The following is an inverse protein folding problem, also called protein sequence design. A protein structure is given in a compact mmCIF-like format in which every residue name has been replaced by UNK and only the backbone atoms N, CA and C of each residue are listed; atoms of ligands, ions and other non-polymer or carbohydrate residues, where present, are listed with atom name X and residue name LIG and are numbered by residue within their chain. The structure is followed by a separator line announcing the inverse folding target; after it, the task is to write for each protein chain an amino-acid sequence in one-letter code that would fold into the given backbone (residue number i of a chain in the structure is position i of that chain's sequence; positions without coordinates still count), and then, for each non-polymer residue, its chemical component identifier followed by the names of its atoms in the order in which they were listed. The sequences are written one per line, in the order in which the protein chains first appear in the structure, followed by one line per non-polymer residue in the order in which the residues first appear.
data_IF_369234943905
#
_entry.id   IF_369234943905
#
_cell.length_a   1.000
_cell.length_b   1.000
_cell.length_c   1.000
_cell.angle_alpha   90.00
_cell.angle_beta   90.00
_cell.angle_gamma   90.00
#
_symmetry.space_group_name_H-M   'P 1'
#
loop_
_entity.id
_entity.type
_entity.pdbx_description
1 polymer ?
#
# COMPACT_ATOMS: atom_id res chain seq x y z
N UNK A 1 65.75 -5.43 -9.20
CA UNK A 1 66.83 -4.33 -8.69
C UNK A 1 66.04 -2.79 -9.16
N UNK A 2 65.59 -2.10 -7.77
CA UNK A 2 65.49 -2.35 -6.05
C UNK A 2 64.35 -1.28 -6.00
N UNK A 3 64.17 -1.23 -4.61
CA UNK A 3 64.14 -1.68 -3.35
C UNK A 3 62.95 -1.61 -2.40
N UNK A 4 62.60 -2.68 -1.81
CA UNK A 4 61.85 -2.59 -0.94
C UNK A 4 62.31 -2.36 0.37
N UNK A 5 62.02 -1.46 1.66
CA UNK A 5 62.09 -1.74 3.19
C UNK A 5 61.72 -0.36 3.80
N UNK A 6 61.23 0.16 4.82
CA UNK A 6 60.86 -1.24 5.85
C UNK A 6 60.24 -0.49 7.10
N UNK A 7 59.25 -1.04 7.89
CA UNK A 7 58.66 0.08 8.57
C UNK A 7 59.48 -0.17 10.36
N UNK A 8 58.41 -0.30 11.45
CA UNK A 8 57.42 0.61 12.21
C UNK A 8 57.72 0.51 13.50
N UNK A 9 57.11 1.25 13.90
CA UNK A 9 56.72 1.35 15.77
C UNK A 9 55.43 2.12 16.03
N UNK A 10 54.63 1.67 16.87
CA UNK A 10 53.38 1.70 17.48
C UNK A 10 53.90 1.57 18.70
N UNK A 11 52.85 1.67 19.97
CA UNK A 11 51.81 3.04 20.91
C UNK A 11 52.14 3.56 21.74
N UNK A 12 51.19 4.58 22.64
CA UNK A 12 50.16 4.20 23.12
C UNK A 12 49.32 5.17 23.32
N UNK A 13 48.33 4.75 24.03
CA UNK A 13 46.74 5.46 24.27
C UNK A 13 46.45 6.83 25.05
N UNK A 14 45.40 7.50 25.08
CA UNK A 14 44.81 8.06 25.79
C UNK A 14 43.12 8.06 25.53
N UNK A 15 42.39 8.50 26.01
CA UNK A 15 40.87 7.99 26.27
C UNK A 15 39.86 9.38 26.11
N UNK A 16 38.78 8.27 26.18
CA UNK A 16 37.37 9.78 25.24
C UNK A 16 37.07 10.51 25.36
N UNK A 17 36.27 11.50 24.42
CA UNK A 17 35.72 12.92 24.62
C UNK A 17 34.37 12.53 25.04
N UNK A 18 33.64 12.93 26.12
CA UNK A 18 31.87 13.06 26.05
C UNK A 18 31.55 13.27 25.27
N UNK A 19 30.94 12.76 24.48
CA UNK A 19 29.15 13.12 23.84
C UNK A 19 28.40 13.45 24.93
N UNK A 20 27.97 14.48 25.08
CA UNK A 20 26.35 15.17 26.36
C UNK A 20 26.22 16.37 25.36
N UNK A 21 25.32 14.99 24.40
CA UNK A 21 24.06 16.27 23.89
C UNK A 21 23.15 14.97 22.61
N UNK A 22 22.81 14.25 23.09
CA UNK A 22 21.97 12.91 22.34
C UNK A 22 20.74 12.69 23.04
N UNK A 23 20.02 13.80 22.97
CA UNK A 23 18.69 13.25 23.47
C UNK A 23 17.10 13.94 23.19
N UNK A 24 17.76 14.52 21.85
CA UNK A 24 16.06 15.13 21.56
C UNK A 24 15.45 15.24 20.03
N UNK A 25 16.29 14.51 19.06
CA UNK A 25 16.41 14.26 17.99
C UNK A 25 16.02 12.88 16.69
N UNK A 26 15.10 12.13 17.74
CA UNK A 26 14.55 10.67 17.16
C UNK A 26 13.27 11.00 16.93
N UNK A 27 12.73 10.36 15.84
CA UNK A 27 10.98 10.46 14.62
C UNK A 27 11.12 11.46 14.19
N UNK A 28 11.79 11.47 12.70
CA UNK A 28 11.15 11.90 11.49
C UNK A 28 12.14 10.61 10.58
N UNK A 29 12.36 9.67 11.08
CA UNK A 29 13.42 8.57 10.01
C UNK A 29 12.25 7.54 9.75
N UNK A 30 11.16 7.47 9.76
CA UNK A 30 10.31 6.19 8.94
C UNK A 30 9.67 6.56 7.99
N UNK A 31 9.36 5.57 6.46
CA UNK A 31 8.63 6.08 5.65
C UNK A 31 6.81 6.24 6.24
N UNK A 32 6.12 7.04 5.64
CA UNK A 32 4.82 7.10 5.73
C UNK A 32 3.95 5.27 5.43
N UNK A 33 3.52 5.04 6.53
CA UNK A 33 3.23 3.94 6.71
C UNK A 33 1.68 3.86 6.46
N UNK A 34 0.86 3.00 5.95
CA UNK A 34 -0.61 2.83 6.10
C UNK A 34 -1.06 3.19 7.74
N UNK A 35 -2.13 3.77 8.07
CA UNK A 35 -2.45 3.92 10.09
C UNK A 35 -3.82 3.11 9.76
N UNK A 36 -4.62 2.20 9.54
CA UNK A 36 -5.27 0.87 9.57
C UNK A 36 -4.20 0.35 10.69
N UNK A 37 -2.52 0.14 10.18
CA UNK A 37 -1.15 -0.63 10.69
C UNK A 37 -1.48 -0.43 12.30
N UNK A 38 -0.90 0.85 12.26
CA UNK A 38 -1.10 1.02 13.61
C UNK A 38 -2.03 1.33 14.30
N UNK A 39 -3.16 1.11 14.20
CA UNK A 39 -4.70 1.16 14.84
C UNK A 39 -4.64 -0.49 15.18
N UNK A 40 -4.59 -0.98 14.09
CA UNK A 40 -4.70 -2.89 14.23
C UNK A 40 -3.80 -3.26 15.03
N UNK A 41 -1.98 -2.42 14.57
CA UNK A 41 -1.56 -3.43 15.51
C UNK A 41 -0.95 -2.72 17.17
N UNK A 42 -1.22 -1.54 16.94
CA UNK A 42 -1.60 -0.92 18.54
C UNK A 42 -2.42 -1.88 19.50
N UNK A 43 -3.74 -2.75 18.85
CA UNK A 43 -4.03 -3.59 19.54
C UNK A 43 -3.77 -4.82 19.81
N UNK A 44 -2.05 -5.20 19.14
CA UNK A 44 -1.61 -6.57 18.79
C UNK A 44 -1.75 -6.87 20.51
N UNK A 45 -0.64 -6.16 21.24
CA UNK A 45 -0.83 -6.82 23.06
C UNK A 45 -2.35 -7.35 23.50
N UNK A 46 -3.40 -6.53 22.77
CA UNK A 46 -4.65 -6.93 23.31
C UNK A 46 -5.29 -8.12 22.48
N UNK A 47 -4.61 -8.90 21.40
CA UNK A 47 -4.73 -10.14 21.11
C UNK A 47 -3.97 -10.93 21.42
N UNK A 48 -2.90 -10.49 22.16
CA UNK A 48 -2.30 -11.27 22.85
C UNK A 48 -2.72 -11.78 23.85
N UNK A 49 -3.04 -10.75 24.48
CA UNK A 49 -3.94 -11.01 25.79
C UNK A 49 -5.46 -11.88 26.01
N UNK A 50 -5.92 -11.75 25.28
CA UNK A 50 -7.12 -12.22 24.26
C UNK A 50 -7.27 -13.47 24.07
N UNK A 51 -5.83 -14.23 23.96
CA UNK A 51 -5.55 -15.07 23.43
C UNK A 51 -5.69 -15.69 21.83
N UNK A 52 -6.14 -14.57 20.84
CA UNK A 52 -6.31 -14.30 19.22
C UNK A 52 -5.03 -14.20 19.18
N UNK A 53 -4.05 -14.01 19.47
CA UNK A 53 -2.69 -14.28 19.12
C UNK A 53 -2.42 -15.80 18.05
N UNK A 54 -1.72 -15.79 17.41
CA UNK A 54 -1.72 -17.05 17.15
C UNK A 54 -0.42 -17.89 17.59
N UNK A 55 0.33 -16.93 18.29
CA UNK A 55 1.52 -17.55 18.70
C UNK A 55 1.44 -17.14 20.71
N UNK A 56 1.68 -18.67 21.42
CA UNK A 56 2.29 -19.98 20.66
C UNK A 56 1.16 -20.89 20.50
N UNK A 57 0.88 -21.11 19.28
CA UNK A 57 -0.18 -22.05 18.87
C UNK A 57 -0.11 -23.29 17.53
N UNK A 58 -0.77 -24.15 17.36
CA UNK A 58 -0.59 -25.13 16.81
C UNK A 58 -0.53 -24.60 15.07
N UNK A 59 0.41 -24.97 13.92
CA UNK A 59 0.16 -24.11 12.77
C UNK A 59 -1.24 -24.53 11.78
N UNK A 60 -1.81 -25.87 12.57
CA UNK A 60 -2.90 -26.64 12.00
C UNK A 60 -4.24 -24.58 11.97
N UNK A 61 -4.34 -24.24 12.81
CA UNK A 61 -4.59 -22.82 12.48
C UNK A 61 -4.94 -21.61 11.54
N UNK A 62 -3.19 -21.99 11.33
CA UNK A 62 -2.82 -21.52 9.64
C UNK A 62 -4.41 -22.10 8.41
N UNK A 63 -4.51 -23.24 8.38
CA UNK A 63 -5.01 -23.36 7.26
C UNK A 63 -6.39 -24.57 7.59
N UNK A 64 -6.61 -24.34 8.76
CA UNK A 64 -8.39 -25.14 9.16
C UNK A 64 -9.51 -23.89 8.97
N UNK A 65 -9.00 -22.84 9.01
CA UNK A 65 -10.22 -21.46 8.90
C UNK A 65 -10.49 -20.68 9.74
N UNK A 66 -9.23 -21.31 10.88
CA UNK A 66 -9.57 -20.00 12.18
C UNK A 66 -9.03 -19.00 11.97
N UNK A 67 -8.27 -18.57 11.01
CA UNK A 67 -7.73 -17.14 10.56
C UNK A 67 -9.78 -16.07 10.31
N UNK A 68 -10.16 -17.07 8.96
CA UNK A 68 -11.68 -16.36 8.68
C UNK A 68 -12.78 -16.33 10.24
N UNK A 69 -12.77 -17.30 10.17
CA UNK A 69 -13.87 -17.76 11.58
C UNK A 69 -13.61 -16.61 12.93
N UNK A 70 -12.21 -16.57 13.44
CA UNK A 70 -12.13 -15.76 14.68
C UNK A 70 -12.31 -14.46 14.17
N UNK A 71 -13.26 -13.81 14.39
CA UNK A 71 -13.50 -12.40 14.64
C UNK A 71 -13.37 -11.89 15.70
N UNK A 72 -12.33 -10.55 15.47
CA UNK A 72 -11.99 -9.50 16.33
C UNK A 72 -13.23 -8.32 16.28
N UNK A 73 -13.99 -7.89 17.37
CA UNK A 73 -15.57 -7.06 17.22
C UNK A 73 -14.75 -6.00 18.43
N UNK A 74 -14.09 -5.69 19.11
CA UNK A 74 -13.24 -4.88 19.88
C UNK A 74 -12.56 -3.74 19.70
N UNK A 75 -11.95 -3.72 18.65
CA UNK A 75 -10.91 -3.01 18.29
C UNK A 75 -12.29 -1.77 17.97
N UNK A 76 -11.37 -0.38 18.82
CA UNK A 76 -12.61 1.25 18.79
C UNK A 76 -12.49 1.30 17.47
N UNK A 77 -13.25 1.83 16.67
CA UNK A 77 -13.47 2.60 15.39
C UNK A 77 -13.51 1.50 14.14
N UNK A 78 -12.63 0.22 14.10
CA UNK A 78 -13.01 -0.36 13.19
C UNK A 78 -14.41 -1.16 13.25
N UNK A 79 -14.50 -1.82 11.94
CA UNK A 79 -16.14 -2.71 11.92
C UNK A 79 -15.27 -4.06 12.26
N UNK A 80 -16.20 -5.35 12.16
CA UNK A 80 -15.75 -6.36 12.77
C UNK A 80 -14.53 -7.03 11.99
N UNK A 81 -13.46 -8.03 12.41
CA UNK A 81 -12.49 -8.33 10.83
C UNK A 81 -11.69 -9.30 11.63
N UNK A 82 -11.90 -10.04 10.46
CA UNK A 82 -11.23 -11.45 11.14
C UNK A 82 -9.77 -11.41 11.29
N UNK A 83 -9.39 -12.69 11.37
CA UNK A 83 -7.85 -12.53 12.25
C UNK A 83 -7.29 -12.68 10.67
N UNK A 84 -7.89 -13.72 9.62
CA UNK A 84 -7.62 -13.19 8.28
C UNK A 84 -7.52 -12.23 7.56
N UNK A 85 -8.06 -10.79 8.02
CA UNK A 85 -7.64 -9.84 7.80
C UNK A 85 -7.12 -8.45 8.14
N UNK A 86 -6.43 -8.77 9.26
CA UNK A 86 -5.41 -8.33 10.20
C UNK A 86 -3.89 -8.72 9.60
N UNK A 87 -3.06 -7.72 9.75
CA UNK A 87 -1.93 -7.69 9.01
C UNK A 87 -1.26 -9.13 8.76
N UNK A 88 -0.83 -9.90 7.95
CA UNK A 88 -0.59 -11.07 7.76
C UNK A 88 0.95 -11.42 8.82
N UNK A 89 1.68 -10.55 9.35
CA UNK A 89 2.81 -10.40 9.57
C UNK A 89 2.73 -10.56 11.40
N UNK A 90 0.94 -11.00 11.50
CA UNK A 90 0.85 -11.04 12.91
C UNK A 90 0.63 -12.53 12.65
N UNK A 91 -0.16 -13.38 11.90
CA UNK A 91 -0.30 -14.72 11.69
C UNK A 91 0.30 -15.61 11.83
N UNK A 92 1.45 -15.54 12.75
CA UNK A 92 2.56 -16.65 13.07
C UNK A 92 2.38 -17.48 13.98
N UNK A 93 2.54 -18.71 14.33
CA UNK A 93 2.96 -19.70 15.57
C UNK A 93 4.36 -19.43 16.00
N UNK A 94 5.01 -18.26 15.68
CA UNK A 94 6.57 -18.57 15.78
C UNK A 94 6.92 -17.11 16.71
N UNK A 95 6.75 -16.76 18.18
CA UNK A 95 7.12 -15.84 18.70
C UNK A 95 8.20 -15.03 18.36
N UNK A 96 9.38 -15.55 17.58
CA UNK A 96 10.61 -14.95 17.09
C UNK A 96 10.51 -14.53 15.80
N UNK A 97 9.21 -14.47 15.15
CA UNK A 97 8.76 -14.11 14.00
C UNK A 97 9.36 -12.67 13.75
N UNK A 98 10.38 -12.71 12.79
CA UNK A 98 10.71 -11.45 12.84
C UNK A 98 9.32 -9.92 11.67
N UNK A 99 8.25 -10.21 11.32
CA UNK A 99 7.28 -10.00 10.77
C UNK A 99 6.52 -9.50 12.09
N UNK A 100 6.08 -10.43 13.13
CA UNK A 100 5.81 -10.76 14.64
C UNK A 100 6.35 -9.24 15.20
N UNK A 101 7.30 -9.22 15.84
CA UNK A 101 8.51 -8.27 16.30
C UNK A 101 8.38 -6.82 15.57
N UNK A 102 8.79 -7.17 14.56
CA UNK A 102 8.70 -5.58 13.76
C UNK A 102 7.12 -5.03 14.40
N UNK A 103 5.94 -5.44 14.18
CA UNK A 103 4.67 -4.93 14.48
C UNK A 103 4.61 -4.46 15.57
N UNK A 104 4.85 -4.95 16.56
CA UNK A 104 5.43 -5.18 18.33
C UNK A 104 5.57 -3.67 18.25
N UNK A 105 6.69 -3.82 17.88
CA UNK A 105 7.91 -2.66 18.05
C UNK A 105 7.35 -1.59 17.87
N UNK A 106 6.82 -1.55 16.62
CA UNK A 106 6.29 -0.06 15.58
C UNK A 106 5.28 0.58 16.54
N UNK A 107 4.05 -0.43 16.46
CA UNK A 107 3.02 -0.25 17.62
C UNK A 107 3.67 0.54 18.88
N UNK A 108 4.79 -0.01 19.49
CA UNK A 108 5.20 0.42 20.94
C UNK A 108 5.27 1.91 20.91
N UNK A 109 6.34 1.94 19.43
CA UNK A 109 7.03 3.10 19.15
C UNK A 109 6.10 4.38 18.69
N UNK A 110 5.40 4.14 18.03
CA UNK A 110 3.73 4.87 17.80
C UNK A 110 3.36 5.64 19.30
N UNK A 111 3.41 4.69 20.38
CA UNK A 111 2.91 5.51 21.59
C UNK A 111 3.70 6.27 22.13
N UNK A 112 4.69 6.39 21.80
CA UNK A 112 5.59 7.19 22.12
C UNK A 112 6.16 8.42 21.29
N UNK A 113 5.35 8.46 19.93
CA UNK A 113 5.66 9.82 19.19
C UNK A 113 4.57 11.02 19.71
N UNK A 114 5.53 12.08 19.72
CA UNK A 114 4.78 13.52 19.86
C UNK A 114 3.29 13.42 18.86
N UNK A 115 2.94 13.05 17.71
CA UNK A 115 2.27 13.34 16.81
C UNK A 115 2.52 12.05 15.55
N UNK A 116 1.28 11.92 15.20
CA UNK A 116 1.11 10.66 14.43
C UNK A 116 0.87 11.58 12.98
N UNK A 117 1.35 11.33 11.99
CA UNK A 117 1.61 11.74 10.02
C UNK A 117 1.08 10.68 9.76
N UNK A 118 -0.40 11.09 8.61
CA UNK A 118 -1.00 9.83 8.26
C UNK A 118 -1.30 9.76 7.23
N UNK A 119 -0.57 9.27 5.50
CA UNK A 119 -1.32 9.41 4.77
C UNK A 119 -3.01 8.93 3.68
N UNK A 120 -4.09 9.85 4.30
CA UNK A 120 -5.38 9.87 4.61
C UNK A 120 -6.67 10.65 4.70
N UNK A 121 -7.43 10.83 4.68
CA UNK A 121 -8.28 12.00 4.93
C UNK A 121 -9.84 12.20 5.78
N UNK A 122 -9.86 13.13 6.53
CA UNK A 122 -10.99 12.36 7.60
C UNK A 122 -11.83 11.56 7.46
N UNK A 123 -12.11 12.32 6.03
CA UNK A 123 -14.17 11.49 5.85
C UNK A 123 -13.66 10.07 4.97
N UNK A 124 -12.50 9.69 4.83
CA UNK A 124 -12.13 8.15 4.88
C UNK A 124 -12.52 6.78 5.50
N UNK A 125 -12.01 7.29 7.29
CA UNK A 125 -11.63 6.68 8.03
C UNK A 125 -12.14 6.80 9.36
N UNK A 126 -13.04 8.06 9.03
CA UNK A 126 -13.90 8.82 10.39
C UNK A 126 -13.81 8.47 12.11
N UNK A 127 -14.37 7.14 11.70
CA UNK A 127 -14.27 6.28 13.19
C UNK A 127 -12.91 5.86 13.90
N UNK A 128 -12.12 5.16 12.22
CA UNK A 128 -10.65 4.97 13.34
C UNK A 128 -10.29 6.24 13.67
N UNK A 129 -9.70 7.16 12.79
CA UNK A 129 -9.54 8.71 13.13
C UNK A 129 -10.32 9.15 14.51
N UNK A 130 -10.94 9.00 14.89
CA UNK A 130 -11.95 9.36 16.39
C UNK A 130 -11.27 8.23 17.05
N UNK A 131 -10.74 6.99 17.07
CA UNK A 131 -10.47 6.23 18.24
C UNK A 131 -9.07 6.52 18.33
N UNK A 132 -8.26 6.76 16.96
CA UNK A 132 -6.53 7.45 17.15
C UNK A 132 -6.65 9.07 17.97
N UNK A 133 -7.37 9.42 17.62
CA UNK A 133 -7.56 10.95 18.51
C UNK A 133 -8.11 10.32 19.88
N UNK A 134 -8.60 9.71 20.80
CA UNK A 134 -8.54 9.35 22.05
C UNK A 134 -7.26 8.87 22.59
N UNK A 135 -6.44 8.30 21.75
CA UNK A 135 -4.99 7.34 22.04
C UNK A 135 -3.55 8.36 22.19
N UNK A 136 -4.28 9.18 20.88
CA UNK A 136 -2.70 10.17 20.37
C UNK A 136 -3.13 11.55 20.46
N UNK A 137 -2.37 12.31 21.10
CA UNK A 137 -2.38 13.91 21.73
C UNK A 137 -2.53 14.70 20.34
N UNK A 138 -1.79 14.31 19.25
CA UNK A 138 -2.22 15.04 17.66
C UNK A 138 -1.67 14.17 16.85
N UNK A 139 -3.00 14.18 15.65
CA UNK A 139 -2.55 13.57 14.20
C UNK A 139 -2.82 14.31 13.03
N UNK A 140 -2.29 14.35 12.05
CA UNK A 140 -2.32 14.93 11.20
C UNK A 140 -2.72 14.11 9.70
N UNK A 141 -3.97 13.95 9.38
CA UNK A 141 -4.19 13.21 8.40
C UNK A 141 -3.63 13.94 7.06
N UNK A 142 -2.67 14.01 5.94
CA UNK A 142 -1.81 14.39 4.93
C UNK A 142 -1.83 13.89 3.78
N UNK A 143 -3.53 12.85 3.60
CA UNK A 143 -3.57 12.41 2.24
C UNK A 143 -4.87 12.98 1.39
N UNK A 144 -5.32 12.55 0.54
CA UNK A 144 -4.33 11.81 -0.32
C UNK A 144 -3.01 12.16 -1.01
N UNK A 145 -1.93 11.92 -0.60
CA UNK A 145 -0.61 12.79 -0.82
C UNK A 145 -0.96 12.92 -2.26
N UNK A 146 -0.73 12.36 -3.40
CA UNK A 146 -0.97 12.91 -4.76
C UNK A 146 -1.93 13.52 -5.26
N UNK A 147 -2.85 14.19 -4.51
CA UNK A 147 -3.53 15.44 -4.72
C UNK A 147 -2.95 16.95 -4.39
N UNK A 148 -2.27 16.17 -2.90
CA UNK A 148 -1.78 17.58 -2.10
C UNK A 148 -0.78 18.02 -3.13
N UNK A 149 -0.18 17.19 -3.89
CA UNK A 149 1.10 17.37 -4.44
C UNK A 149 0.32 17.91 -6.19
N UNK A 150 -0.48 17.51 -6.73
CA UNK A 150 -1.28 18.26 -8.05
C UNK A 150 -1.82 19.94 -7.36
N UNK A 151 -2.63 19.96 -6.27
CA UNK A 151 -2.46 21.24 -6.04
C UNK A 151 -1.05 22.22 -5.46
N UNK A 152 -0.05 21.90 -5.32
CA UNK A 152 1.09 22.29 -4.77
C UNK A 152 2.22 22.60 -5.92
N UNK A 153 2.10 21.84 -7.12
CA UNK A 153 3.07 22.18 -8.03
C UNK A 153 2.76 20.83 -8.77
N UNK A 154 2.16 21.51 -10.38
CA UNK A 154 1.47 20.66 -11.49
C UNK A 154 2.57 20.03 -12.09
N UNK A 155 3.88 19.98 -12.12
CA UNK A 155 5.25 19.60 -13.00
C UNK A 155 5.81 18.85 -11.91
N UNK A 156 5.81 18.43 -10.69
CA UNK A 156 6.46 17.47 -9.98
C UNK A 156 6.44 16.23 -9.31
N UNK A 157 5.81 15.41 -9.73
CA UNK A 157 4.98 14.06 -9.25
C UNK A 157 5.94 13.37 -9.26
N UNK A 158 7.88 13.17 -9.97
CA UNK A 158 7.95 12.40 -10.32
C UNK A 158 8.68 11.65 -9.27
N UNK A 159 9.08 12.67 -8.28
CA UNK A 159 10.12 11.93 -7.22
C UNK A 159 9.25 11.21 -5.93
N UNK A 160 8.08 10.77 -6.08
CA UNK A 160 7.44 9.18 -5.53
C UNK A 160 7.48 8.31 -5.74
N UNK A 161 8.59 8.02 -6.86
CA UNK A 161 8.43 6.50 -7.38
C UNK A 161 9.90 5.65 -7.11
N UNK A 162 9.72 4.53 -6.87
CA UNK A 162 10.82 3.78 -5.99
C UNK A 162 11.60 3.03 -7.39
N UNK A 163 11.37 3.53 -8.36
CA UNK A 163 11.54 2.70 -10.04
C UNK A 163 11.21 3.93 -11.15
N UNK A 164 12.32 3.67 -12.20
CA UNK A 164 12.15 4.30 -13.23
C UNK A 164 10.82 4.17 -13.89
N UNK A 165 10.49 5.38 -14.54
CA UNK A 165 8.64 5.11 -14.88
C UNK A 165 9.17 5.07 -16.40
N UNK A 166 8.32 4.19 -16.78
CA UNK A 166 7.76 4.40 -18.76
C UNK A 166 6.88 5.14 -18.96
N UNK A 167 6.84 6.35 -19.39
CA UNK A 167 5.68 7.23 -19.93
C UNK A 167 4.80 6.86 -21.15
N UNK A 168 6.01 5.49 -22.28
CA UNK A 168 5.10 5.49 -23.58
C UNK A 168 3.79 5.00 -22.80
N UNK A 169 3.36 4.21 -22.25
CA UNK A 169 2.14 3.64 -21.87
C UNK A 169 1.05 5.03 -21.76
N UNK A 170 1.17 6.13 -21.54
CA UNK A 170 0.35 7.00 -21.41
C UNK A 170 -0.20 7.57 -22.99
N UNK A 171 1.13 7.37 -23.83
CA UNK A 171 0.33 7.91 -25.11
C UNK A 171 -0.37 6.44 -25.63
N UNK A 172 -0.03 5.74 -25.41
CA UNK A 172 -1.24 4.32 -25.27
C UNK A 172 -2.18 4.32 -24.89
N UNK A 173 -2.49 4.95 -23.48
CA UNK A 173 -3.53 5.27 -22.74
C UNK A 173 -4.70 6.46 -23.71
N UNK A 174 -3.93 7.00 -24.32
CA UNK A 174 -4.19 8.75 -24.97
C UNK A 174 -5.11 7.77 -26.52
N UNK A 175 -5.01 6.66 -26.94
CA UNK A 175 -5.22 6.35 -27.91
C UNK A 175 -6.75 5.24 -27.49
N UNK A 176 -7.31 5.22 -26.22
CA UNK A 176 -8.17 4.05 -25.90
C UNK A 176 -9.40 4.98 -25.44
N UNK A 177 -10.73 4.08 -25.26
CA UNK A 177 -11.84 5.03 -25.24
C UNK A 177 -11.86 4.98 -23.24
N UNK A 178 -12.85 6.09 -23.21
CA UNK A 178 -12.94 5.94 -22.11
C UNK A 178 -14.02 5.62 -20.98
N UNK A 179 -12.65 4.84 -19.98
CA UNK A 179 -13.72 3.72 -18.99
C UNK A 179 -13.08 2.79 -19.39
N UNK A 180 -12.10 2.43 -20.45
CA UNK A 180 -12.21 1.17 -21.12
C UNK A 180 -11.18 -0.47 -20.95
N UNK A 181 -10.18 0.60 -19.64
CA UNK A 181 -8.92 0.09 -19.58
C UNK A 181 -9.02 -0.70 -18.53
N UNK A 182 -8.45 -1.55 -18.63
CA UNK A 182 -8.07 -1.96 -17.04
C UNK A 182 -6.34 -2.13 -16.80
N UNK A 183 -6.10 -1.33 -15.85
CA UNK A 183 -4.86 -1.12 -15.47
C UNK A 183 -4.60 -1.88 -14.13
N UNK A 184 -3.23 -3.16 -14.35
CA UNK A 184 -2.65 -3.92 -13.31
C UNK A 184 -1.11 -3.57 -12.59
N UNK A 185 -1.37 -3.88 -11.50
CA UNK A 185 -0.05 -3.50 -10.92
C UNK A 185 -0.27 -4.15 -8.98
N UNK A 186 0.56 -5.00 -8.91
CA UNK A 186 0.64 -5.51 -7.74
C UNK A 186 1.69 -5.04 -6.69
N UNK A 187 1.77 -3.66 -7.09
CA UNK A 187 2.96 -2.97 -6.10
C UNK A 187 4.72 -3.54 -6.46
N UNK A 188 5.55 -2.81 -5.65
CA UNK A 188 6.82 -3.45 -5.52
C UNK A 188 7.32 -4.36 -5.23
N UNK A 189 6.92 -5.03 -4.22
CA UNK A 189 6.94 -6.23 -3.52
C UNK A 189 6.23 -7.54 -4.14
N UNK A 190 5.03 -7.51 -4.01
CA UNK A 190 4.70 -8.57 -4.52
C UNK A 190 5.07 -9.88 -5.11
N UNK A 191 5.43 -10.89 -5.28
CA UNK A 191 5.82 -11.86 -6.25
C UNK A 191 4.66 -13.35 -6.71
N UNK A 192 4.75 -12.65 -8.01
CA UNK A 192 4.45 -13.93 -8.35
C UNK A 192 4.37 -15.68 -8.74
N UNK A 193 3.93 -16.76 -8.79
CA UNK A 193 4.44 -17.75 -9.21
C UNK A 193 3.87 -18.08 -10.80
N UNK A 194 4.43 -18.93 -12.15
CA UNK A 194 4.34 -18.75 -13.53
C UNK A 194 2.89 -19.01 -13.02
N UNK A 195 1.99 -19.88 -12.37
CA UNK A 195 0.98 -20.17 -12.30
C UNK A 195 -0.05 -18.93 -12.09
N UNK A 196 0.00 -18.31 -10.92
CA UNK A 196 -0.56 -16.99 -10.73
C UNK A 196 -0.50 -16.38 -12.03
N UNK A 197 0.65 -16.18 -12.42
CA UNK A 197 0.68 -15.13 -13.98
C UNK A 197 0.35 -15.72 -14.93
N UNK A 198 0.11 -16.56 -15.05
CA UNK A 198 -0.86 -17.15 -16.19
C UNK A 198 -2.50 -17.29 -15.77
N UNK A 199 -3.12 -17.33 -14.38
CA UNK A 199 -4.10 -17.20 -14.04
C UNK A 199 -4.63 -15.49 -14.13
N UNK A 200 -3.81 -15.00 -14.06
CA UNK A 200 -4.51 -13.22 -14.18
C UNK A 200 -4.21 -13.11 -15.70
N UNK A 201 -3.04 -13.77 -16.66
CA UNK A 201 -2.69 -13.22 -18.44
C UNK A 201 -4.18 -13.91 -19.06
N UNK A 202 -4.86 -14.66 -18.78
CA UNK A 202 -5.99 -15.99 -19.58
C UNK A 202 -6.99 -15.19 -18.52
N UNK A 203 -6.98 -14.86 -17.63
CA UNK A 203 -8.27 -13.33 -17.05
C UNK A 203 -8.74 -12.40 -17.73
N UNK A 204 -7.53 -12.14 -17.69
CA UNK A 204 -7.36 -10.43 -18.46
C UNK A 204 -8.05 -10.49 -19.93
N UNK A 205 -7.36 -11.57 -20.83
CA UNK A 205 -7.66 -11.92 -21.99
C UNK A 205 -9.05 -12.08 -22.38
N UNK A 206 -9.70 -12.65 -21.35
CA UNK A 206 -10.69 -13.57 -21.19
C UNK A 206 -12.28 -12.18 -21.45
N UNK A 207 -11.80 -11.22 -20.82
CA UNK A 207 -12.70 -9.70 -20.64
C UNK A 207 -12.91 -9.43 -21.90
N UNK A 208 -11.99 -9.41 -22.69
CA UNK A 208 -11.81 -8.78 -24.11
C UNK A 208 -11.64 -7.69 -24.00
N UNK A 209 -11.25 -6.76 -22.79
CA UNK A 209 -10.55 -5.15 -22.69
C UNK A 209 -9.66 -5.23 -22.76
N UNK A 210 -9.17 -3.47 -22.83
CA UNK A 210 -8.07 -3.20 -23.69
C UNK A 210 -7.18 -3.58 -21.61
N UNK A 211 -6.05 -3.52 -21.52
CA UNK A 211 -5.31 -3.33 -20.12
C UNK A 211 -3.84 -2.89 -20.21
N UNK A 212 -3.64 -2.72 -19.67
CA UNK A 212 -2.25 -1.76 -19.07
C UNK A 212 -1.87 -2.50 -17.81
N UNK A 213 -0.26 -3.60 -18.00
CA UNK A 213 -0.40 -4.67 -16.46
C UNK A 213 1.64 -3.83 -16.67
N UNK A 214 1.69 -4.18 -15.38
CA UNK A 214 3.05 -3.80 -14.94
C UNK A 214 3.68 -4.52 -14.56
N UNK A 215 4.42 -5.28 -15.52
CA UNK A 215 5.28 -6.78 -15.07
C UNK A 215 7.15 -5.86 -14.70
N UNK A 216 7.24 -5.69 -13.87
CA UNK A 216 8.39 -5.48 -12.99
C UNK A 216 9.19 -6.77 -13.42
N UNK A 217 10.44 -6.85 -13.21
CA UNK A 217 11.90 -7.45 -13.72
C UNK A 217 11.83 -8.54 -12.13
N UNK A 218 11.29 -8.52 -11.32
CA UNK A 218 11.23 -9.26 -10.16
C UNK A 218 9.85 -9.43 -9.74
N UNK A 219 8.78 -9.69 -10.48
CA UNK A 219 7.63 -10.02 -10.55
C UNK A 219 7.05 -11.62 -9.95
N UNK A 220 8.01 -11.81 -11.04
CA UNK A 220 7.80 -14.21 -11.12
C UNK A 220 9.09 -14.25 -10.54
N UNK A 221 9.49 -15.14 -9.86
CA UNK A 221 10.59 -15.97 -9.33
C UNK A 221 10.56 -16.96 -10.54
N UNK A 222 11.51 -17.54 -10.80
CA UNK A 222 13.00 -17.03 -10.60
C UNK A 222 12.94 -15.73 -11.62
N UNK A 223 13.74 -14.46 -11.22
CA UNK A 223 13.18 -12.86 -11.67
C UNK A 223 14.13 -12.93 -13.40
N UNK A 224 13.94 -13.83 -14.12
CA UNK A 224 14.38 -13.67 -15.38
C UNK A 224 14.12 -12.86 -16.51
N UNK A 225 13.69 -11.68 -16.05
CA UNK A 225 13.44 -10.46 -17.09
C UNK A 225 12.14 -9.77 -16.18
N UNK A 226 11.47 -8.88 -17.41
CA UNK A 226 10.16 -8.18 -16.67
C UNK A 226 9.80 -7.83 -18.50
N UNK A 227 8.23 -7.51 -18.46
CA UNK A 227 7.51 -7.64 -19.05
C UNK A 227 7.14 -9.18 -19.56
N UNK A 228 6.38 -8.36 -21.34
CA UNK A 228 5.86 -9.01 -22.11
C UNK A 228 7.16 -10.62 -22.01
N UNK A 229 7.82 -10.79 -22.10
CA UNK A 229 8.47 -12.15 -22.63
C UNK A 229 8.17 -13.42 -21.42
N UNK A 230 7.60 -12.81 -20.31
CA UNK A 230 7.34 -13.75 -18.88
C UNK A 230 5.59 -14.66 -19.13
N UNK A 231 4.82 -13.51 -20.37
CA UNK A 231 3.90 -14.12 -20.14
C UNK A 231 3.48 -15.60 -21.01
N UNK A 232 2.37 -16.27 -20.72
CA UNK A 232 2.28 -17.53 -21.50
C UNK A 232 2.22 -17.75 -22.74
N UNK A 233 3.02 -18.67 -23.56
CA UNK A 233 2.69 -18.69 -25.04
C UNK A 233 0.95 -18.79 -25.64
N UNK A 234 1.15 -18.00 -26.42
CA UNK A 234 -0.18 -17.49 -27.53
C UNK A 234 -0.79 -16.45 -26.98
N UNK A 235 -0.53 -15.72 -25.22
CA UNK A 235 -0.90 -14.61 -24.78
C UNK A 235 -0.79 -13.32 -25.92
N UNK A 236 -0.02 -13.34 -26.31
CA UNK A 236 0.63 -11.78 -26.86
C UNK A 236 -0.48 -11.88 -28.49
N UNK A 237 -0.27 -13.20 -29.34
CA UNK A 237 -1.84 -13.51 -29.83
C UNK A 237 -3.17 -13.43 -29.84
N UNK A 238 -3.87 -13.77 -28.33
CA UNK A 238 -5.05 -13.97 -28.02
C UNK A 238 -5.44 -12.29 -27.42
N UNK A 239 -4.16 -11.38 -27.68
CA UNK A 239 -4.62 -10.20 -26.62
C UNK A 239 -4.17 -8.74 -27.56
N UNK A 240 -3.70 -9.10 -29.19
CA UNK A 240 -3.26 -8.10 -29.91
C UNK A 240 -4.20 -6.96 -30.17
N UNK A 241 -3.40 -6.14 -30.36
CA UNK A 241 -3.81 -4.48 -30.27
C UNK A 241 -4.60 -4.25 -28.74
N UNK A 242 -4.71 -4.77 -27.77
CA UNK A 242 -5.54 -4.31 -26.41
C UNK A 242 -4.83 -4.44 -25.30
N UNK A 243 -3.05 -4.89 -25.78
CA UNK A 243 -2.40 -4.77 -24.84
C UNK A 243 -1.71 -3.84 -24.44
N UNK A 244 -1.07 -3.34 -23.02
CA UNK A 244 0.09 -2.50 -23.01
C UNK A 244 0.99 -3.55 -21.56
N UNK A 245 2.50 -3.47 -22.06
CA UNK A 245 2.75 -4.00 -20.53
C UNK A 245 3.93 -3.04 -20.36
N UNK A 246 4.18 -2.58 -19.21
CA UNK A 246 5.51 -1.61 -18.76
C UNK A 246 6.19 -2.35 -17.54
N UNK A 247 7.35 -1.93 -17.30
CA UNK A 247 8.17 -2.73 -16.70
C UNK A 247 7.58 -2.05 -15.16
N UNK A 248 7.52 -0.48 -15.34
CA UNK A 248 6.80 0.50 -14.17
C UNK A 248 6.09 1.76 -15.04
N UNK A 249 5.05 2.20 -14.69
CA UNK A 249 4.78 3.32 -15.13
C UNK A 249 4.12 4.64 -13.56
N UNK A 250 3.96 5.91 -14.00
CA UNK A 250 3.79 6.70 -13.06
C UNK A 250 2.37 6.63 -13.05
N UNK A 251 1.67 5.06 -12.03
CA UNK A 251 0.96 4.83 -11.55
C UNK A 251 -0.23 6.03 -11.16
N UNK A 252 -0.12 7.15 -10.31
CA UNK A 252 -1.38 8.00 -9.99
C UNK A 252 -1.76 8.58 -11.38
N UNK A 253 -0.18 9.09 -12.52
CA UNK A 253 -1.43 9.44 -13.97
C UNK A 253 -1.97 8.65 -14.61
N UNK A 254 -1.82 7.28 -14.78
CA UNK A 254 -1.96 6.35 -14.90
C UNK A 254 -3.86 6.23 -14.66
N UNK A 255 -3.73 6.21 -13.20
CA UNK A 255 -5.02 5.79 -12.65
C UNK A 255 -5.88 7.08 -12.46
N UNK A 256 -5.49 8.35 -13.04
CA UNK A 256 -6.44 9.40 -13.59
C UNK A 256 -6.32 9.95 -14.45
N UNK A 257 -6.25 8.94 -15.66
CA UNK A 257 -6.29 8.80 -16.86
C UNK A 257 -7.60 8.59 -17.28
N UNK A 258 -8.58 8.96 -18.03
CA UNK A 258 -9.86 9.19 -18.48
C UNK A 258 -10.26 7.22 -19.14
N UNK A 259 -9.05 6.88 -19.24
CA UNK A 259 -9.22 5.20 -20.44
C UNK A 259 -9.05 4.54 -19.04
N UNK A 260 -8.74 4.35 -17.85
CA UNK A 260 -8.72 3.59 -16.78
C UNK A 260 -10.43 3.53 -16.08
N UNK A 261 -10.73 2.43 -16.41
CA UNK A 261 -11.94 2.28 -15.88
C UNK A 261 -12.22 1.00 -14.65
N UNK A 262 -10.94 0.12 -14.06
CA UNK A 262 -10.63 -0.93 -13.50
C UNK A 262 -9.11 -0.93 -12.68
N UNK A 263 -8.80 -0.72 -11.51
CA UNK A 263 -7.63 -1.32 -11.18
C UNK A 263 -7.79 -2.49 -10.24
N UNK A 264 -7.04 -3.30 -10.86
CA UNK A 264 -6.39 -4.76 -10.10
C UNK A 264 -5.72 -4.71 -9.70
N UNK A 265 -5.10 -5.18 -8.15
CA UNK A 265 -4.09 -4.20 -7.46
C UNK A 265 -3.97 -5.54 -6.32
N UNK A 266 -2.66 -5.45 -5.81
CA UNK A 266 -2.31 -6.41 -4.34
C UNK A 266 -2.87 -5.41 -3.04
N UNK A 267 -3.76 -4.07 -3.18
CA UNK A 267 -4.34 -3.39 -2.00
C UNK A 267 -3.11 -2.82 -0.97
N UNK A 268 -2.02 -2.27 -1.18
CA UNK A 268 -0.88 -1.80 -0.85
C UNK A 268 -1.59 -0.03 -0.30
N UNK A 269 -1.45 0.17 0.68
CA UNK A 269 -2.02 1.26 0.60
C UNK A 269 -2.16 2.90 -0.16
N UNK A 270 -0.53 2.59 -0.40
CA UNK A 270 -0.52 4.00 -1.18
C UNK A 270 -1.09 3.89 -2.79
N UNK A 271 -1.34 2.16 -3.43
CA UNK A 271 -1.78 1.89 -4.32
C UNK A 271 -3.56 2.24 -4.09
N UNK A 272 -3.80 2.02 -2.93
CA UNK A 272 -4.89 2.21 -2.55
C UNK A 272 -5.82 3.44 -2.43
N UNK A 273 -5.00 4.14 -1.59
CA UNK A 273 -4.99 5.55 -1.81
C UNK A 273 -5.13 6.63 -3.24
N UNK A 274 -4.65 5.76 -4.02
CA UNK A 274 -4.20 6.53 -5.72
C UNK A 274 -5.28 6.74 -6.39
N UNK A 275 -5.84 4.84 -5.98
CA UNK A 275 -7.25 4.19 -6.39
C UNK A 275 -8.20 4.91 -6.19
N UNK A 276 -8.57 5.35 -4.37
CA UNK A 276 -10.19 5.81 -4.23
C UNK A 276 -9.44 7.20 -4.51
N UNK A 277 -8.56 8.06 -4.95
CA UNK A 277 -8.39 9.53 -5.13
C UNK A 277 -8.78 9.47 -6.57
N UNK A 278 -8.37 8.81 -7.55
CA UNK A 278 -8.67 8.75 -8.92
C UNK A 278 -9.86 8.49 -9.37
N UNK A 279 -10.48 7.57 -8.58
CA UNK A 279 -12.35 6.97 -8.44
C UNK A 279 -12.19 6.15 -9.48
N UNK A 280 -11.35 5.31 -9.43
CA UNK A 280 -11.64 3.98 -9.90
C UNK A 280 -11.67 3.13 -9.12
N UNK A 281 -12.60 1.94 -9.73
CA UNK A 281 -13.33 0.79 -9.22
C UNK A 281 -12.26 -0.18 -8.94
N UNK A 282 -12.22 -0.87 -7.73
CA UNK A 282 -10.30 -1.87 -7.59
C UNK A 282 -11.04 -3.04 -7.62
N UNK A 283 -10.25 -4.14 -8.26
CA UNK A 283 -9.83 -5.98 -8.05
C UNK A 283 -8.78 -6.31 -7.22
N UNK A 284 -9.29 -6.22 -5.84
CA UNK A 284 -8.74 -6.31 -4.75
C UNK A 284 -7.74 -8.15 -4.78
N UNK A 285 -6.36 -8.14 -4.38
CA UNK A 285 -5.86 -9.60 -4.44
C UNK A 285 -4.74 -9.32 -3.14
N UNK A 286 -5.11 -9.09 -1.96
CA UNK A 286 -3.99 -9.51 -1.26
C UNK A 286 -3.52 -9.92 -0.70
N UNK A 287 -1.85 -9.65 -0.89
CA UNK A 287 -0.69 -10.94 -0.49
C UNK A 287 -0.05 -10.86 0.41
N UNK A 288 0.19 -9.91 1.33
CA UNK A 288 1.24 -9.30 2.89
C UNK A 288 0.80 -8.48 3.42
N UNK A 289 1.06 -8.18 4.67
CA UNK A 289 1.40 -6.88 5.45
C UNK A 289 -0.20 -6.66 5.62
N UNK A 290 -0.67 -5.44 5.49
CA UNK A 290 -1.61 -4.68 5.43
C UNK A 290 -2.73 -4.87 4.56
N UNK A 291 -1.97 -5.30 3.73
CA UNK A 291 -3.25 -5.35 2.19
C UNK A 291 -4.55 -6.11 2.49
N UNK A 292 -4.59 -7.14 3.39
CA UNK A 292 -5.69 -7.51 3.71
C UNK A 292 -6.74 -6.67 4.20
N UNK A 293 -6.25 -6.31 5.35
CA UNK A 293 -7.15 -4.93 5.80
C UNK A 293 -7.54 -3.82 5.02
N UNK A 294 -6.91 -3.73 4.16
CA UNK A 294 -7.10 -2.59 2.54
C UNK A 294 -8.04 -2.94 2.20
N UNK A 295 -7.89 -4.52 1.68
CA UNK A 295 -8.80 -4.95 1.03
C UNK A 295 -9.91 -5.10 1.09
N UNK A 296 -10.45 -5.12 2.58
CA UNK A 296 -11.61 -5.61 3.28
C UNK A 296 -12.22 -4.08 3.24
N UNK A 297 -11.35 -2.83 3.58
CA UNK A 297 -12.22 -1.43 3.89
C UNK A 297 -12.82 -1.55 2.41
N UNK A 298 -11.64 -1.27 1.32
CA UNK A 298 -12.13 -1.20 0.10
C UNK A 298 -13.56 -1.85 -0.58
N UNK A 299 -13.57 -3.04 -0.05
CA UNK A 299 -14.67 -3.74 -0.38
C UNK A 299 -16.18 -3.33 0.34
N UNK A 300 -15.43 -3.74 1.80
CA UNK A 300 -16.91 -3.45 2.53
C UNK A 300 -17.23 -2.22 3.08
N UNK A 301 -16.45 -1.45 3.19
CA UNK A 301 -16.79 -0.36 4.00
C UNK A 301 -16.62 0.99 3.09
N UNK A 302 -15.89 0.87 1.90
CA UNK A 302 -15.95 2.28 0.90
C UNK A 302 -17.04 2.03 -0.55
N UNK A 303 -16.91 0.33 -0.37
CA UNK A 303 -17.72 0.00 -1.48
C UNK A 303 -17.35 0.12 -2.95
N UNK A 304 -15.58 0.69 -2.98
CA UNK A 304 -14.89 0.51 -4.26
C UNK A 304 -14.30 -0.33 -4.40
N UNK A 305 -13.91 -1.87 -4.02
CA UNK A 305 -13.60 -2.77 -4.24
C UNK A 305 -14.32 -4.06 -4.27
N UNK A 306 -13.77 -5.24 -4.82
CA UNK A 306 -14.03 -6.75 -5.36
C UNK A 306 -12.78 -7.50 -4.78
N UNK A 307 -12.99 -8.46 -4.15
CA UNK A 307 -11.81 -9.03 -2.94
C UNK A 307 -11.80 -10.81 -4.13
N UNK A 308 -10.55 -10.55 -4.84
CA UNK A 308 -10.35 -12.02 -5.41
C UNK A 308 -9.73 -13.01 -4.16
N UNK A 309 -9.96 -14.44 -4.32
CA UNK A 309 -9.76 -15.33 -3.94
C UNK A 309 -7.80 -15.17 -3.39
N UNK A 310 -7.63 -16.36 -1.98
CA UNK A 310 -5.88 -16.40 -2.40
C UNK A 310 -5.19 -17.37 -3.57
N UNK A 311 -6.28 -18.14 -3.93
CA UNK A 311 -5.70 -19.22 -5.31
C UNK A 311 -6.83 -18.83 -5.65
N UNK A 312 -6.09 -17.22 -6.68
CA UNK A 312 -6.51 -16.93 -7.62
C UNK A 312 -7.11 -17.76 -9.34
N UNK A 313 -8.33 -17.50 -9.73
CA UNK A 313 -8.36 -18.41 -10.81
C UNK A 313 -8.71 -17.54 -11.98
N UNK A 314 -8.54 -17.74 -13.42
CA UNK A 314 -8.86 -16.93 -14.60
C UNK A 314 -10.02 -16.50 -14.85
N UNK A 315 -11.10 -17.36 -14.34
CA UNK A 315 -12.58 -17.41 -14.22
C UNK A 315 -12.89 -16.16 -13.51
N UNK A 316 -12.42 -16.28 -12.30
CA UNK A 316 -12.41 -14.99 -10.98
C UNK A 316 -11.87 -13.53 -11.54
N UNK A 317 -10.75 -13.71 -11.92
CA UNK A 317 -10.16 -12.53 -12.25
C UNK A 317 -11.09 -12.19 -13.64
N UNK A 318 -11.38 -12.65 -14.57
CA UNK A 318 -11.95 -11.90 -15.48
C UNK A 318 -13.99 -11.70 -14.93
N UNK A 319 -14.72 -12.44 -14.14
CA UNK A 319 -15.76 -11.38 -13.36
C UNK A 319 -15.42 -10.58 -12.63
N UNK A 320 -14.49 -10.86 -12.08
CA UNK A 320 -14.43 -9.53 -11.12
C UNK A 320 -14.06 -8.15 -11.54
N UNK A 321 -13.49 -8.63 -12.89
CA UNK A 321 -12.78 -7.56 -13.93
C UNK A 321 -14.48 -6.49 -13.99
N UNK A 322 -14.99 -8.03 -14.61
CA UNK A 322 -16.23 -7.49 -15.05
C UNK A 322 -17.17 -6.58 -14.79
N UNK A 323 -17.64 -7.38 -13.21
CA UNK A 323 -18.39 -6.87 -12.02
C UNK A 323 -17.91 -5.53 -11.73
N UNK A 324 -16.45 -4.85 -11.44
CA UNK A 324 -15.76 -3.58 -11.19
C UNK A 324 -16.03 -2.92 -12.20
N UNK A 325 -15.85 -2.98 -13.31
CA UNK A 325 -16.11 -2.24 -14.62
C UNK A 325 -17.57 -1.85 -14.72
N UNK A 326 -18.84 -3.06 -15.05
CA UNK A 326 -20.12 -2.54 -15.16
C UNK A 326 -21.03 -2.73 -14.16
N UNK A 327 -20.34 -2.56 -12.58
CA UNK A 327 -20.80 -2.27 -11.33
C UNK A 327 -21.43 -0.91 -11.31
N UNK A 328 -22.65 -0.18 -11.28
CA UNK A 328 -22.83 1.29 -11.34
C UNK A 328 -22.76 1.94 -9.53
N UNK A 329 -22.91 0.88 -8.88
CA UNK A 329 -23.04 0.96 -7.27
C UNK A 329 -21.23 1.41 -6.78
N UNK A 330 -20.52 0.51 -7.49
CA UNK A 330 -18.92 0.77 -7.76
C UNK A 330 -18.92 2.13 -7.89
N UNK A 331 -19.10 2.63 -9.75
CA UNK A 331 -19.11 3.54 -9.99
C UNK A 331 -19.28 4.86 -9.27
N UNK A 332 -20.88 5.10 -8.50
CA UNK A 332 -20.49 5.86 -7.67
C UNK A 332 -20.35 6.53 -6.28
N UNK A 333 -19.65 4.81 -5.91
CA UNK A 333 -18.88 5.19 -4.62
C UNK A 333 -17.69 5.78 -4.71
N UNK A 334 -17.08 4.95 -5.99
CA UNK A 334 -15.59 5.71 -6.74
C UNK A 334 -15.49 7.11 -6.47
N UNK A 335 -16.52 7.41 -7.23
CA UNK A 335 -16.61 9.02 -7.87
C UNK A 335 -16.88 9.80 -6.48
N UNK A 336 -17.62 9.36 -5.28
CA UNK A 336 -17.92 9.61 -4.41
C UNK A 336 -17.06 9.95 -3.22
N UNK A 337 -15.97 8.78 -3.03
CA UNK A 337 -14.53 8.83 -2.47
C UNK A 337 -13.62 9.72 -3.41
N UNK A 338 -13.67 10.44 -4.60
CA UNK A 338 -12.89 11.20 -5.37
C UNK A 338 -13.00 12.55 -5.16
N UNK A 339 -14.11 12.90 -4.97
CA UNK A 339 -14.62 14.18 -4.66
C UNK A 339 -14.64 14.08 -3.36
N UNK A 340 -14.54 13.40 -2.05
CA UNK A 340 -13.72 13.96 -0.67
C UNK A 340 -12.36 13.66 -0.77
N UNK A 341 -11.64 13.04 -1.47
CA UNK A 341 -10.23 13.47 -1.81
C UNK A 341 -9.74 14.27 -2.30
N UNK A 342 -10.31 15.34 -3.52
CA UNK A 342 -9.97 16.11 -3.86
C UNK A 342 -10.41 17.41 -2.85
N UNK A 343 -11.89 17.18 -2.03
CA UNK A 343 -12.46 18.26 -1.67
C UNK A 343 -11.10 18.50 -0.32
N UNK A 344 -10.38 17.62 0.26
CA UNK A 344 -9.66 17.47 1.23
C UNK A 344 -8.33 17.67 1.02
N UNK A 345 -7.80 17.62 0.23
CA UNK A 345 -6.40 18.10 -0.66
C UNK A 345 -5.97 19.92 -1.31
N UNK A 346 -7.92 20.38 -1.55
CA UNK A 346 -7.55 21.41 -1.87
C UNK A 346 -7.00 22.73 -0.89
N UNK A 347 -7.04 24.00 -1.36
CA UNK A 347 -6.39 24.49 -0.32
C UNK A 347 -8.28 25.25 0.52
N UNK A 348 -7.72 25.03 1.89
CA UNK A 348 -8.73 24.86 2.47
C UNK A 348 -9.47 23.77 3.01
N UNK A 349 -9.09 22.94 2.79
CA UNK A 349 -9.48 21.26 2.75
C UNK A 349 -8.99 21.16 3.83
N UNK A 350 -8.93 20.09 4.48
CA UNK A 350 -8.75 19.57 6.07
C UNK A 350 -7.37 18.93 5.93
N UNK A 351 -6.65 18.15 4.95
CA UNK A 351 -5.65 17.38 4.86
C UNK A 351 -4.58 18.78 4.03
N UNK A 352 -5.37 19.58 3.70
CA UNK A 352 -4.39 21.19 3.22
C UNK A 352 -3.70 21.66 4.38
N UNK A 353 -4.89 21.88 5.48
CA UNK A 353 -4.97 22.46 6.72
C UNK A 353 -4.15 22.29 7.55
N UNK A 354 -4.47 20.62 7.99
CA UNK A 354 -3.64 19.63 8.67
C UNK A 354 -1.78 19.86 8.07
N UNK A 355 -1.76 19.56 6.67
CA UNK A 355 -0.40 19.45 6.29
C UNK A 355 0.44 21.34 6.40
N UNK A 356 -0.20 22.31 6.53
CA UNK A 356 0.20 23.46 7.01
C UNK A 356 0.52 23.25 8.63
N UNK A 357 -0.59 23.08 9.11
CA UNK A 357 -0.50 22.81 10.60
C UNK A 357 1.04 22.13 11.06
N UNK A 358 1.11 21.48 10.32
CA UNK A 358 2.08 20.06 10.53
C UNK A 358 3.27 20.63 10.35
N UNK A 359 3.99 21.63 9.13
CA UNK A 359 4.99 22.75 9.22
C UNK A 359 4.99 23.55 9.70
N UNK A 360 4.16 24.14 10.47
CA UNK A 360 4.07 25.42 11.83
C UNK A 360 4.81 24.71 12.61
N UNK A 361 4.01 23.40 13.07
CA UNK A 361 4.50 22.33 14.35
C UNK A 361 5.81 22.14 14.17
N UNK A 362 6.18 21.68 13.13
CA UNK A 362 7.65 21.37 12.97
C UNK A 362 8.70 22.62 13.10
N UNK A 363 8.57 24.01 12.72
CA UNK A 363 9.14 25.45 12.42
C UNK A 363 9.49 25.75 14.32
N UNK A 364 7.97 25.59 14.76
CA UNK A 364 8.39 25.76 16.17
C UNK A 364 8.96 24.80 17.19
N UNK A 365 9.76 23.77 16.63
CA UNK A 365 10.74 23.21 17.08
C UNK A 365 12.16 23.87 16.63
N UNK A 366 12.08 24.43 15.48
CA UNK A 366 13.23 24.72 15.32
C UNK A 366 13.30 26.36 15.32
N UNK A 367 12.44 27.09 15.47
CA UNK A 367 12.32 28.63 16.97
C UNK A 367 13.30 27.92 18.52
N UNK A 368 12.99 26.80 18.79
CA UNK A 368 13.19 26.80 20.57
C UNK A 368 14.48 25.84 20.71
N UNK A 369 15.16 25.70 19.36
CA UNK A 369 16.84 24.93 19.12
C UNK A 369 17.17 26.28 19.00
#
# INVERSE_FOLDING_TARGET
QGTCGTPPRSPPSRPPLRLATESRHRCLRRPLRAHLVPLALAHYPALSRLGLSLCPRHESLLTNGHLDTTIIDWIPGMPPISLGDISSFVRTTDADDFGLRFNEDEANNCTMAGALVLNTFDGLEADVLAALRAEYPRIFTVGPLGNLLLNAAADDVAGLSLWKQDTECLAWLDAQEMGAVVYVNFGSLTVLTPQQLAEFAWGLAATGRPFLWVIRENLVVPGDGGGDALLPTGFAAATEGRRCVATWCPQDRVLRHRAVGCFVTHSGWNSTCEGVAAGVPMVCWPVFADQYTNCKYACEAWGVGVRLDAEVRREQVAGHVELAMESEEMRRAAARWKAQAEAAARRGGSSYENLQSMVEVINSFSSKA
#
